data_IF_878101512335
#
_entry.id   IF_878101512335
#
_cell.length_a   1.000
_cell.length_b   1.000
_cell.length_c   1.000
_cell.angle_alpha   90.00
_cell.angle_beta   90.00
_cell.angle_gamma   90.00
#
_symmetry.space_group_name_H-M   'P 1'
#
loop_
_entity.id
_entity.type
_entity.pdbx_description
1 polymer ?
#
# COMPACT_ATOMS: atom_id res chain seq x y z
N UNK A 1 9.01 -5.68 -8.93
CA UNK A 1 9.91 -6.15 -8.23
C UNK A 1 8.14 -6.82 -7.72
N UNK A 2 8.41 -8.29 -7.57
CA UNK A 2 7.38 -8.94 -6.93
C UNK A 2 7.52 -9.11 -5.32
N UNK A 3 6.78 -8.93 -4.47
CA UNK A 3 6.60 -8.86 -3.17
C UNK A 3 5.52 -9.35 -2.63
N UNK A 4 5.34 -9.43 -1.36
CA UNK A 4 4.42 -9.99 -0.37
C UNK A 4 3.36 -8.74 0.11
N UNK A 5 2.41 -8.22 0.71
CA UNK A 5 2.30 -7.13 1.23
C UNK A 5 0.85 -7.95 2.39
N UNK A 6 1.58 -7.51 3.53
CA UNK A 6 0.76 -7.24 4.31
C UNK A 6 0.09 -5.97 5.05
N UNK A 7 -1.33 -6.25 5.29
CA UNK A 7 -2.13 -5.16 5.85
C UNK A 7 -3.23 -5.31 6.64
N UNK A 8 -3.45 -3.96 7.53
CA UNK A 8 -4.18 -3.87 8.80
C UNK A 8 -5.36 -2.61 8.24
N UNK A 9 -6.47 -2.48 8.35
CA UNK A 9 -7.12 -1.10 7.99
C UNK A 9 -8.14 -0.91 9.31
N UNK A 10 -8.44 0.13 10.25
CA UNK A 10 -8.84 0.90 10.75
C UNK A 10 -9.76 2.09 10.55
N UNK A 11 -11.11 2.07 11.39
CA UNK A 11 -11.49 3.49 11.40
C UNK A 11 -11.04 4.09 12.71
N UNK A 12 -10.27 5.64 12.68
CA UNK A 12 -10.57 6.59 13.54
C UNK A 12 -11.36 7.78 13.84
N UNK A 13 -11.99 7.94 14.89
CA UNK A 13 -13.02 9.31 15.23
C UNK A 13 -11.99 10.27 15.26
N UNK A 14 -12.23 11.11 14.55
CA UNK A 14 -11.66 12.81 14.95
C UNK A 14 -11.05 12.70 15.96
N UNK A 15 -12.08 12.83 17.41
CA UNK A 15 -11.53 12.83 18.82
C UNK A 15 -10.30 12.19 19.22
N UNK A 16 -9.87 11.39 18.58
CA UNK A 16 -8.88 10.13 19.18
C UNK A 16 -7.67 10.83 18.12
N UNK A 17 -7.93 11.44 17.25
CA UNK A 17 -6.94 11.61 15.85
C UNK A 17 -5.26 12.13 16.83
N UNK A 18 -5.44 13.37 17.84
CA UNK A 18 -4.24 13.95 18.35
C UNK A 18 -3.65 12.99 19.24
N UNK A 19 -4.67 12.06 19.82
CA UNK A 19 -3.90 10.81 20.91
C UNK A 19 -2.97 9.94 20.11
N UNK A 20 -3.53 9.63 18.87
CA UNK A 20 -2.84 8.83 18.08
C UNK A 20 -1.69 9.03 17.26
N UNK A 21 -2.00 10.21 17.04
CA UNK A 21 -0.61 10.85 16.36
C UNK A 21 0.83 11.14 17.68
N UNK A 22 0.44 12.01 18.53
CA UNK A 22 1.37 11.63 19.43
C UNK A 22 1.97 10.30 19.75
N UNK A 23 1.05 9.40 19.82
CA UNK A 23 1.71 7.63 20.31
C UNK A 23 2.47 6.89 19.39
N UNK A 24 2.03 7.88 17.48
CA UNK A 24 2.73 7.06 16.65
C UNK A 24 4.16 8.21 16.79
N UNK A 25 4.25 9.60 17.24
CA UNK A 25 5.63 9.75 17.15
C UNK A 25 6.51 10.00 18.34
N UNK A 26 6.07 9.40 18.74
CA UNK A 26 6.90 8.54 20.38
C UNK A 26 7.52 7.03 19.65
N UNK A 27 7.23 6.56 19.05
CA UNK A 27 7.54 5.61 18.47
C UNK A 27 8.00 5.12 17.12
N UNK A 28 7.54 6.09 16.63
CA UNK A 28 7.98 5.65 14.82
C UNK A 28 9.35 6.89 14.95
N UNK A 29 10.47 6.29 13.35
CA UNK A 29 11.38 7.20 13.41
C UNK A 29 11.36 8.14 12.40
N UNK A 30 10.08 8.07 11.89
CA UNK A 30 9.64 9.43 10.93
C UNK A 30 8.12 9.27 10.73
N UNK A 31 8.16 10.61 10.61
CA UNK A 31 6.78 11.47 10.38
C UNK A 31 6.68 12.39 9.56
N UNK A 32 5.77 11.84 8.73
CA UNK A 32 5.59 13.29 7.77
C UNK A 32 4.50 13.24 6.80
N UNK A 33 3.99 14.89 6.99
CA UNK A 33 2.93 14.98 6.05
C UNK A 33 3.16 14.50 4.69
N UNK A 34 1.60 13.62 4.05
CA UNK A 34 1.81 13.11 2.89
C UNK A 34 0.23 13.38 1.59
N UNK A 35 0.39 13.79 0.13
CA UNK A 35 -0.70 13.59 -0.42
C UNK A 35 -0.57 12.53 -1.26
N UNK A 36 -1.82 11.80 -1.69
CA UNK A 36 -1.69 10.84 -2.74
C UNK A 36 -2.76 11.04 -3.43
N UNK A 37 -2.52 10.59 -4.92
CA UNK A 37 -3.43 10.45 -5.86
C UNK A 37 -2.80 8.89 -6.50
N UNK A 38 -4.61 8.17 -6.37
CA UNK A 38 -3.99 7.07 -6.90
C UNK A 38 -5.57 6.49 -8.10
N UNK A 39 -4.76 6.37 -9.08
CA UNK A 39 -5.98 5.88 -10.20
C UNK A 39 -5.85 4.63 -10.74
N UNK A 40 -6.93 4.10 -10.92
CA UNK A 40 -7.01 2.50 -10.99
C UNK A 40 -7.51 2.30 -12.78
N UNK A 41 -7.30 1.05 -13.05
CA UNK A 41 -7.20 1.34 -14.94
C UNK A 41 -7.41 -0.10 -15.07
N UNK A 42 -8.39 -0.51 -15.50
CA UNK A 42 -8.85 -1.64 -16.26
C UNK A 42 -8.07 -1.80 -17.60
N UNK A 43 -7.83 -2.80 -17.88
CA UNK A 43 -7.15 -3.97 -19.42
C UNK A 43 -8.22 -3.11 -20.49
N UNK A 44 -7.68 -2.81 -21.32
CA UNK A 44 -8.81 -2.26 -22.61
C UNK A 44 -8.78 -3.90 -22.91
N UNK A 45 -10.76 -4.02 -22.86
CA UNK A 45 -10.81 -5.14 -23.76
C UNK A 45 -10.61 -5.03 -25.59
N UNK A 46 -9.52 -6.23 -25.71
CA UNK A 46 -9.47 -6.56 -27.04
C UNK A 46 -10.39 -6.99 -27.87
N UNK A 47 -11.02 -6.62 -28.70
CA UNK A 47 -12.28 -7.17 -30.03
C UNK A 47 -11.84 -7.99 -30.71
N UNK A 48 -11.04 -8.71 -30.40
CA UNK A 48 -10.33 -10.40 -31.11
C UNK A 48 -11.41 -11.39 -30.01
N UNK A 49 -12.33 -11.76 -30.30
CA UNK A 49 -12.95 -12.97 -29.51
C UNK A 49 -11.92 -14.55 -29.43
N UNK A 50 -11.25 -14.35 -28.68
CA UNK A 50 -11.66 -15.69 -27.67
C UNK A 50 -10.62 -15.90 -26.28
N UNK A 51 -10.60 -16.21 -25.49
CA UNK A 51 -10.71 -16.32 -23.96
C UNK A 51 -11.20 -15.19 -23.48
N UNK A 52 -12.03 -15.61 -22.32
CA UNK A 52 -12.47 -15.13 -21.08
C UNK A 52 -11.26 -14.90 -20.67
N UNK A 53 -10.56 -14.09 -20.12
CA UNK A 53 -9.45 -14.11 -19.19
C UNK A 53 -10.14 -13.73 -18.14
N UNK A 54 -9.98 -14.73 -17.15
CA UNK A 54 -10.84 -14.58 -16.33
C UNK A 54 -9.48 -13.37 -15.14
N UNK A 55 -9.06 -12.82 -15.53
CA UNK A 55 -7.95 -11.70 -14.36
C UNK A 55 -8.61 -10.68 -14.59
N UNK A 56 -9.28 -10.30 -13.37
CA UNK A 56 -9.67 -9.07 -13.09
C UNK A 56 -8.60 -7.99 -12.67
N UNK A 57 -7.21 -8.47 -13.13
CA UNK A 57 -6.10 -7.70 -12.64
C UNK A 57 -6.33 -5.93 -13.04
N UNK A 58 -5.91 -5.51 -11.94
CA UNK A 58 -6.49 -3.95 -12.09
C UNK A 58 -4.94 -3.28 -11.86
N UNK A 59 -4.62 -2.05 -12.96
CA UNK A 59 -3.28 -1.56 -12.82
C UNK A 59 -3.88 -0.24 -11.72
N UNK A 60 -3.00 0.09 -10.92
CA UNK A 60 -3.00 1.48 -10.25
C UNK A 60 -1.63 2.14 -9.90
N UNK A 61 -1.97 3.35 -10.76
CA UNK A 61 -1.13 4.12 -10.73
C UNK A 61 -0.93 4.96 -9.78
N UNK A 62 -0.22 5.08 -8.67
CA UNK A 62 0.20 5.86 -7.33
C UNK A 62 0.77 7.17 -7.50
N UNK A 63 0.50 8.79 -7.52
CA UNK A 63 1.30 9.31 -7.27
C UNK A 63 1.48 9.98 -5.54
N UNK A 64 2.45 10.07 -4.94
CA UNK A 64 2.73 10.36 -3.85
C UNK A 64 3.76 11.50 -3.51
N UNK A 65 3.28 12.37 -2.84
CA UNK A 65 4.10 13.46 -2.65
C UNK A 65 4.07 14.22 -1.27
N UNK A 66 5.29 13.87 -1.02
CA UNK A 66 5.41 14.51 0.55
C UNK A 66 6.20 15.74 1.18
N UNK A 67 6.06 15.95 2.59
CA UNK A 67 6.58 17.47 2.52
C UNK A 67 7.50 17.26 3.05
N UNK A 68 8.73 16.27 2.91
CA UNK A 68 10.26 16.45 2.37
C UNK A 68 11.06 16.10 1.27
N UNK A 69 9.77 15.60 0.31
CA UNK A 69 10.37 16.31 -1.32
C UNK A 69 8.85 16.48 -2.05
N UNK A 70 9.89 18.17 -2.77
CA UNK A 70 9.47 18.57 -3.74
C UNK A 70 9.05 17.44 -4.82
N UNK A 71 9.69 16.82 -5.10
CA UNK A 71 9.20 15.67 -6.23
C UNK A 71 7.85 14.79 -6.32
N UNK A 72 7.22 14.59 -6.81
CA UNK A 72 6.24 13.54 -6.94
C UNK A 72 6.97 12.19 -7.20
N UNK A 73 6.56 11.07 -5.98
CA UNK A 73 6.88 9.50 -6.59
C UNK A 73 5.81 8.96 -7.18
N UNK A 74 6.28 8.74 -8.19
CA UNK A 74 5.04 7.93 -9.47
C UNK A 74 5.41 6.56 -9.22
N UNK A 75 4.45 5.25 -8.63
CA UNK A 75 4.24 4.49 -8.91
C UNK A 75 3.60 3.55 -9.41
N UNK A 76 3.77 2.45 -10.03
CA UNK A 76 2.37 1.54 -10.87
C UNK A 76 2.29 0.38 -9.96
N UNK A 77 1.41 -0.55 -9.70
CA UNK A 77 1.18 -1.60 -8.66
C UNK A 77 0.25 -2.37 -9.85
N UNK A 78 0.25 -3.92 -9.31
CA UNK A 78 -0.22 -4.36 -9.55
C UNK A 78 -1.03 -5.09 -8.62
N UNK A 79 -2.17 -5.63 -7.78
CA UNK A 79 -2.12 -6.61 -6.50
C UNK A 79 -3.06 -7.28 -7.19
N UNK A 80 -2.38 -8.75 -6.71
CA UNK A 80 -2.98 -9.88 -6.73
C UNK A 80 -4.00 -10.37 -5.61
N UNK A 81 -5.04 -10.97 -5.98
CA UNK A 81 -6.21 -11.45 -4.85
C UNK A 81 -5.48 -11.73 -3.64
N UNK A 82 -6.43 -11.43 -2.41
CA UNK A 82 -5.82 -11.49 -1.13
C UNK A 82 -6.43 -12.84 -1.03
N UNK A 83 -4.95 -13.47 -0.25
CA UNK A 83 -4.80 -14.95 0.33
C UNK A 83 -6.45 -15.35 0.93
N UNK A 84 -6.77 -16.57 1.15
CA UNK A 84 -8.19 -16.52 2.21
C UNK A 84 -7.86 -16.44 3.84
N UNK A 85 -8.59 -16.17 4.25
CA UNK A 85 -8.76 -15.96 5.87
C UNK A 85 -7.77 -17.40 6.62
N UNK A 86 -7.13 -16.91 7.44
CA UNK A 86 -6.45 -17.99 8.40
C UNK A 86 -6.18 -17.56 9.75
N UNK A 87 -6.55 -18.38 10.67
CA UNK A 87 -6.28 -18.50 11.69
C UNK A 87 -4.59 -17.34 12.22
N UNK A 88 -3.62 -17.66 11.41
CA UNK A 88 -2.43 -17.27 11.39
C UNK A 88 -1.53 -17.08 10.08
N UNK A 89 -1.35 -15.98 9.73
CA UNK A 89 -1.68 -14.20 9.97
C UNK A 89 -2.64 -13.87 9.90
N UNK A 90 -3.27 -13.04 11.11
CA UNK A 90 -4.59 -12.66 10.69
C UNK A 90 -4.70 -11.19 10.07
N UNK A 91 -3.68 -10.72 9.44
CA UNK A 91 -3.65 -9.38 8.56
C UNK A 91 -4.13 -10.08 7.06
N UNK A 92 -4.65 -8.86 6.16
CA UNK A 92 -4.41 -9.61 4.77
C UNK A 92 -3.53 -9.67 4.35
N UNK A 93 -3.00 -10.63 3.41
CA UNK A 93 -1.78 -10.69 2.77
C UNK A 93 -2.10 -11.18 1.27
N UNK A 94 -1.60 -10.37 0.26
CA UNK A 94 -1.87 -10.36 -1.09
C UNK A 94 -0.48 -10.19 -1.48
N UNK A 95 -0.22 -10.84 -3.07
CA UNK A 95 1.16 -10.94 -4.10
C UNK A 95 0.83 -9.37 -4.73
N UNK A 96 1.73 -8.64 -4.40
CA UNK A 96 2.50 -7.56 -5.39
C UNK A 96 3.44 -6.96 -5.90
N UNK A 97 2.40 -6.50 -7.32
CA UNK A 97 3.99 -6.31 -7.69
C UNK A 97 3.64 -4.62 -8.41
N UNK A 98 5.28 -4.24 -7.97
CA UNK A 98 5.34 -3.07 -7.72
C UNK A 98 6.91 -2.55 -8.85
N UNK A 99 6.48 -1.38 -9.49
CA UNK A 99 7.19 -0.43 -10.50
C UNK A 99 7.58 0.85 -9.80
N UNK A 100 8.66 1.15 -9.81
CA UNK A 100 8.52 3.01 -9.77
C UNK A 100 8.34 3.62 -11.49
N UNK A 101 7.80 4.29 -11.48
CA UNK A 101 7.73 5.22 -12.57
C UNK A 101 9.04 6.56 -13.00
N UNK A 102 9.34 6.14 -13.55
CA UNK A 102 11.13 6.88 -13.51
C UNK A 102 10.89 8.36 -14.14
N UNK A 103 11.57 9.61 -13.73
CA UNK A 103 11.41 11.27 -14.10
C UNK A 103 11.38 11.33 -15.25
N UNK A 104 10.34 12.16 -16.10
CA UNK A 104 10.37 11.91 -17.60
C UNK A 104 9.28 10.77 -18.54
N UNK A 105 8.80 9.93 -17.75
CA UNK A 105 8.05 9.02 -18.14
C UNK A 105 6.39 9.55 -17.72
N UNK A 106 5.51 9.33 -18.45
CA UNK A 106 4.01 10.12 -18.62
C UNK A 106 3.51 8.85 -17.81
N UNK A 107 2.58 8.90 -16.66
CA UNK A 107 2.49 7.30 -16.14
C UNK A 107 1.23 6.41 -16.68
N UNK A 108 0.72 7.49 -17.55
CA UNK A 108 -1.21 6.98 -18.32
C UNK A 108 -0.45 6.69 -19.59
N UNK A 109 0.52 6.76 -20.13
CA UNK A 109 1.02 6.49 -21.44
C UNK A 109 1.58 5.36 -21.16
N UNK A 110 2.67 4.75 -19.97
CA UNK A 110 2.78 3.78 -20.04
C UNK A 110 1.98 2.53 -19.67
N UNK A 111 0.81 2.80 -18.52
CA UNK A 111 0.22 2.60 -18.27
C UNK A 111 -0.87 1.93 -19.33
N UNK A 112 -1.20 2.31 -20.73
CA UNK A 112 -2.01 2.22 -21.59
C UNK A 112 -0.90 1.34 -22.64
N UNK A 113 0.12 1.58 -22.77
CA UNK A 113 1.30 0.62 -23.14
C UNK A 113 1.53 -0.50 -22.71
N UNK A 114 1.01 -0.94 -21.38
CA UNK A 114 0.88 -2.61 -20.90
C UNK A 114 -0.87 -2.84 -21.51
N UNK A 115 -1.85 -2.00 -22.15
CA UNK A 115 -3.36 -2.10 -22.63
C UNK A 115 -3.97 -1.85 -20.87
N UNK A 116 -3.54 -0.84 -20.41
CA UNK A 116 -4.29 -0.45 -19.11
C UNK A 116 -4.95 0.52 -19.69
N UNK A 117 -5.75 0.69 -20.66
CA UNK A 117 -6.26 2.55 -20.99
C UNK A 117 -7.54 3.05 -20.21
N UNK A 118 -8.73 2.03 -19.95
CA UNK A 118 -10.04 2.05 -19.17
C UNK A 118 -9.73 2.40 -17.74
N UNK A 119 -9.77 3.94 -17.75
CA UNK A 119 -10.19 4.66 -15.86
C UNK A 119 -11.51 4.13 -15.22
N UNK A 120 -10.89 3.28 -13.92
CA UNK A 120 -12.02 2.99 -13.45
C UNK A 120 -12.64 4.14 -12.33
N UNK A 121 -11.44 4.50 -11.57
CA UNK A 121 -11.50 5.69 -10.43
C UNK A 121 -10.54 6.00 -9.86
N UNK A 122 -10.86 7.18 -9.68
CA UNK A 122 -9.38 8.12 -8.91
C UNK A 122 -9.58 8.17 -7.16
N UNK A 123 -9.21 8.13 -6.27
CA UNK A 123 -8.80 8.34 -5.65
C UNK A 123 -7.55 9.33 -4.97
N UNK A 124 -8.15 10.65 -4.35
CA UNK A 124 -7.00 11.48 -3.44
C UNK A 124 -7.47 11.84 -1.76
N UNK A 125 -6.02 10.82 -1.42
CA UNK A 125 -5.63 10.88 0.02
C UNK A 125 -4.91 12.27 0.40
N UNK A 126 -5.05 12.52 2.11
CA UNK A 126 -3.93 13.70 2.49
C UNK A 126 -4.14 12.78 3.74
N UNK A 127 -2.86 13.00 4.48
CA UNK A 127 -2.86 12.75 5.80
C UNK A 127 -1.11 12.61 6.05
N UNK A 128 -1.18 11.79 7.18
CA UNK A 128 0.40 11.28 8.01
C UNK A 128 0.85 10.19 7.71
N UNK A 129 1.56 9.90 7.35
CA UNK A 129 2.62 8.65 6.98
C UNK A 129 3.51 8.74 8.54
N UNK A 130 3.69 7.63 8.69
CA UNK A 130 4.78 7.07 10.18
C UNK A 130 5.37 6.09 9.56
N UNK A 131 6.56 5.86 9.77
CA UNK A 131 7.78 4.89 9.19
C UNK A 131 8.05 4.25 10.53
N UNK A 132 8.19 2.82 10.94
CA UNK A 132 9.32 2.15 11.98
C UNK A 132 9.43 0.99 11.28
N UNK A 133 10.48 0.99 11.30
CA UNK A 133 11.58 -0.19 10.27
C UNK A 133 10.83 -0.53 9.10
N UNK A 134 10.47 -1.57 8.75
CA UNK A 134 9.78 -1.61 7.14
C UNK A 134 8.30 -1.26 7.50
N UNK A 135 7.55 -1.23 8.68
CA UNK A 135 6.17 -0.98 9.10
C UNK A 135 6.01 0.63 8.61
N UNK A 136 4.94 0.77 7.83
CA UNK A 136 4.40 2.02 7.53
C UNK A 136 3.07 2.29 7.72
N UNK A 137 2.42 3.07 8.54
CA UNK A 137 1.78 3.82 9.03
C UNK A 137 0.92 5.22 8.41
N UNK A 138 -0.10 4.75 7.49
CA UNK A 138 -1.25 5.82 7.31
C UNK A 138 -1.93 6.17 7.69
N UNK A 139 -2.31 7.78 8.05
CA UNK A 139 -3.46 8.31 8.88
C UNK A 139 -4.26 8.68 7.86
N UNK A 140 -5.43 8.99 7.21
CA UNK A 140 -5.69 10.08 6.19
C UNK A 140 -6.82 9.84 5.96
N UNK A 141 -7.53 10.73 5.33
CA UNK A 141 -8.79 11.12 5.08
C UNK A 141 -8.91 11.07 2.95
N UNK A 142 -10.23 10.81 2.86
CA UNK A 142 -10.38 10.44 1.29
C UNK A 142 -10.67 12.17 0.76
N UNK A 143 -10.59 12.52 -0.15
CA UNK A 143 -11.42 13.54 -0.76
C UNK A 143 -11.64 13.51 -2.65
N UNK A 144 -12.22 14.48 -2.35
CA UNK A 144 -13.24 14.29 -4.46
C UNK A 144 -11.98 14.92 -5.02
N UNK A 145 -11.34 15.77 -5.01
CA UNK A 145 -9.69 16.29 -5.70
C UNK A 145 -8.74 16.57 -4.43
N UNK A 146 -7.73 16.76 -5.46
CA UNK A 146 -6.22 16.86 -5.11
C UNK A 146 -6.29 18.68 -4.33
N UNK A 147 -6.86 19.70 -4.64
CA UNK A 147 -7.39 20.79 -3.92
C UNK A 147 -8.84 21.07 -3.27
N UNK A 148 -9.18 19.88 -3.36
CA UNK A 148 -10.58 20.02 -1.98
C UNK A 148 -10.50 20.72 -0.79
N UNK A 149 -11.08 21.94 -0.37
CA UNK A 149 -11.05 22.29 0.79
C UNK A 149 -11.22 21.52 1.66
N UNK A 150 -12.67 20.17 1.98
CA UNK A 150 -12.69 19.21 2.72
C UNK A 150 -13.02 17.99 2.62
N UNK A 151 -12.64 16.81 3.14
CA UNK A 151 -12.59 15.15 2.82
C UNK A 151 -14.11 14.80 2.50
N UNK A 152 -14.49 13.79 2.32
CA UNK A 152 -15.67 13.02 2.03
C UNK A 152 -16.42 13.12 3.65
N UNK A 153 -15.65 12.21 4.48
CA UNK A 153 -16.16 12.27 6.01
C UNK A 153 -15.00 12.85 6.94
N UNK A 154 -15.57 14.14 7.15
CA UNK A 154 -14.51 14.92 8.11
C UNK A 154 -14.85 14.52 9.54
N UNK A 155 -15.80 13.62 10.04
CA UNK A 155 -15.70 13.18 11.55
C UNK A 155 -14.17 11.78 11.91
N UNK A 156 -14.08 10.68 10.57
CA UNK A 156 -13.30 9.96 10.72
C UNK A 156 -11.74 9.94 10.10
N UNK A 157 -10.74 9.30 10.69
CA UNK A 157 -9.74 9.05 9.68
C UNK A 157 -9.39 7.42 9.29
N UNK A 158 -8.96 7.29 7.82
CA UNK A 158 -8.67 5.71 7.74
C UNK A 158 -7.24 5.57 7.93
N UNK A 159 -7.27 4.54 9.28
CA UNK A 159 -5.54 4.20 9.74
C UNK A 159 -5.34 2.81 9.05
N UNK A 160 -4.37 3.03 7.68
CA UNK A 160 -3.54 2.14 7.09
C UNK A 160 -2.48 1.63 7.95
N UNK A 161 -2.16 -0.02 7.81
CA UNK A 161 -0.95 -0.47 8.68
C UNK A 161 -0.78 -1.28 7.48
N UNK A 162 0.70 -1.20 6.92
CA UNK A 162 1.27 -2.04 5.62
C UNK A 162 2.84 -2.42 6.06
N UNK A 163 3.17 -3.35 5.53
CA UNK A 163 4.38 -3.69 5.55
C UNK A 163 4.36 -4.64 4.09
N UNK A 164 6.05 -4.73 3.71
CA UNK A 164 6.16 -5.49 2.26
C UNK A 164 7.13 -6.25 2.69
N UNK A 165 6.81 -7.40 2.23
CA UNK A 165 8.16 -8.49 2.47
C UNK A 165 8.46 -8.51 0.90
N UNK A 166 10.36 -8.55 0.70
CA UNK A 166 10.89 -9.22 -0.96
C UNK A 166 10.66 -10.75 -0.83
N UNK A 167 9.85 -11.08 -2.09
CA UNK A 167 10.18 -12.39 -2.36
C UNK A 167 11.66 -12.69 -3.25
N UNK A 168 12.65 -13.63 -2.06
CA UNK A 168 13.58 -13.63 -2.99
C UNK A 168 13.66 -14.41 -3.93
N UNK A 169 14.13 -13.79 -5.18
CA UNK A 169 14.12 -14.02 -6.24
C UNK A 169 15.34 -15.21 -6.61
N UNK A 170 15.42 -16.70 -6.45
CA UNK A 170 16.36 -17.54 -6.56
C UNK A 170 17.05 -17.30 -8.13
N UNK A 171 18.19 -16.51 -8.10
CA UNK A 171 18.74 -16.64 -9.33
C UNK A 171 19.38 -17.72 -9.16
N UNK A 172 19.34 -18.80 -9.93
CA UNK A 172 19.88 -20.46 -9.63
C UNK A 172 21.69 -20.52 -10.08
N UNK A 173 22.27 -20.03 -9.40
CA UNK A 173 23.50 -19.52 -9.87
C UNK A 173 24.47 -20.71 -8.51
N UNK A 174 25.15 -21.62 -9.12
CA UNK A 174 25.84 -22.30 -7.89
C UNK A 174 26.53 -21.94 -6.89
N UNK A 175 26.67 -22.28 -5.70
CA UNK A 175 27.75 -21.73 -5.06
C UNK A 175 27.74 -20.99 -4.21
N UNK A 176 27.20 -20.69 -2.72
CA UNK A 176 28.26 -20.26 -1.64
C UNK A 176 27.19 -20.25 -0.35
N UNK A 177 27.53 -20.52 0.83
CA UNK A 177 27.11 -21.25 2.05
C UNK A 177 26.94 -19.80 3.43
N UNK A 178 26.16 -18.68 2.88
CA UNK A 178 25.54 -17.65 3.16
C UNK A 178 24.48 -17.73 2.24
N UNK A 179 22.87 -18.66 2.61
CA UNK A 179 21.81 -18.13 2.27
C UNK A 179 21.30 -17.18 3.19
N UNK A 180 20.96 -16.10 2.48
CA UNK A 180 20.62 -14.87 3.31
C UNK A 180 18.85 -15.57 4.09
N UNK A 181 18.20 -14.98 4.97
CA UNK A 181 17.06 -14.81 5.56
C UNK A 181 15.67 -15.62 4.32
N UNK A 182 15.43 -16.38 4.21
CA UNK A 182 14.20 -17.12 4.09
C UNK A 182 13.14 -16.02 3.77
N UNK A 183 12.32 -16.36 2.74
CA UNK A 183 11.06 -15.44 2.60
C UNK A 183 10.59 -15.95 3.68
N UNK A 184 10.38 -17.16 4.27
CA UNK A 184 9.53 -17.41 5.63
C UNK A 184 9.89 -17.16 6.77
N UNK A 185 11.18 -16.65 7.25
CA UNK A 185 11.86 -15.86 7.89
C UNK A 185 11.48 -14.14 7.85
N UNK A 186 11.73 -14.02 6.39
CA UNK A 186 11.35 -12.49 6.33
C UNK A 186 9.62 -11.78 6.46
N UNK A 187 8.61 -13.04 5.74
CA UNK A 187 7.72 -12.55 6.62
C UNK A 187 7.11 -12.98 7.99
N UNK A 188 7.98 -13.84 8.71
CA UNK A 188 7.49 -13.93 10.30
C UNK A 188 8.07 -12.84 10.75
N UNK A 189 8.68 -12.07 10.21
CA UNK A 189 9.68 -10.93 10.94
C UNK A 189 8.49 -9.90 10.86
N UNK A 190 8.15 -9.27 9.82
CA UNK A 190 7.77 -8.68 9.45
C UNK A 190 5.80 -8.67 9.99
N UNK A 191 5.65 -10.11 10.02
CA UNK A 191 4.52 -10.31 10.83
C UNK A 191 4.24 -9.96 12.19
N UNK A 192 5.30 -10.30 13.10
CA UNK A 192 6.03 -9.51 14.05
C UNK A 192 5.62 -8.46 14.48
N UNK A 193 6.41 -7.54 13.47
CA UNK A 193 6.32 -6.11 13.62
C UNK A 193 5.02 -5.26 13.19
N UNK A 194 4.62 -5.86 12.55
CA UNK A 194 3.22 -5.50 12.46
C UNK A 194 1.89 -6.02 13.51
N UNK A 195 2.63 -7.20 14.10
CA UNK A 195 1.48 -7.48 15.34
C UNK A 195 2.28 -6.21 16.68
N UNK A 196 3.34 -6.44 16.54
CA UNK A 196 3.48 -5.31 17.75
C UNK A 196 3.31 -3.97 17.46
N UNK A 197 3.21 -3.58 16.10
CA UNK A 197 2.59 -1.95 15.75
C UNK A 197 0.99 -2.03 16.22
N UNK A 198 0.02 -2.79 15.56
CA UNK A 198 -1.24 -2.97 15.78
C UNK A 198 -1.78 -3.37 17.68
N UNK A 199 -0.56 -3.97 18.57
CA UNK A 199 -0.41 -3.90 19.62
C UNK A 199 -0.38 -1.79 20.40
N UNK A 200 0.40 -1.52 19.93
CA UNK A 200 0.74 -0.32 20.38
C UNK A 200 -0.75 0.72 20.02
N UNK A 201 -1.36 0.09 18.99
CA UNK A 201 -2.16 1.42 18.61
C UNK A 201 -3.63 0.93 18.93
N UNK A 202 -3.49 -0.23 20.19
CA UNK A 202 -4.86 -1.10 20.89
C UNK A 202 -5.61 0.12 21.63
N UNK A 203 -6.43 0.30 21.55
CA UNK A 203 -7.45 0.95 22.36
C UNK A 203 -7.45 2.58 21.56
N UNK A 204 -7.01 2.60 20.64
CA UNK A 204 -7.32 4.12 20.02
C UNK A 204 -7.83 3.70 18.68
N UNK A 205 -7.94 2.45 17.85
CA UNK A 205 -7.69 1.77 17.03
C UNK A 205 -8.02 0.62 16.70
N UNK A 206 -9.05 0.06 16.17
CA UNK A 206 -9.41 -1.14 15.82
C UNK A 206 -9.05 -1.80 14.75
N UNK A 207 -8.36 -2.18 14.44
CA UNK A 207 -6.89 -2.81 13.11
C UNK A 207 -7.45 -4.01 13.24
N UNK A 208 -8.00 -4.20 11.93
CA UNK A 208 -8.97 -5.90 11.61
C UNK A 208 -8.33 -6.05 10.21
N UNK A 209 -8.69 -7.12 9.55
CA UNK A 209 -8.40 -7.78 8.02
C UNK A 209 -9.57 -6.95 7.48
N UNK A 210 -9.23 -6.30 6.09
CA UNK A 210 -10.34 -6.04 5.45
C UNK A 210 -10.03 -6.22 3.76
N UNK A 211 -10.74 -7.32 3.43
CA UNK A 211 -10.80 -7.63 1.83
C UNK A 211 -10.82 -6.93 1.30
#
# INVERSE_FOLDING_TARGET
>A
MASTQLSLLGQLPLELHTALLERLSAQAEQGEAYSMTESVHHRSECSDGSATVPDESVLRLRAVRTSQSDKTAWTMTVLQKPEPARLSPTMLQRGVIECAIEEGCHPKSLASAFGFSTLAFITHQKGVRFQRGAVLVDIYQLFDSPTAPEPFDPSTYTVSVTTRCANPTRTANNSSANAGPSAQELKAVATAAMIQMSASLKGLVDLSRVE
#
